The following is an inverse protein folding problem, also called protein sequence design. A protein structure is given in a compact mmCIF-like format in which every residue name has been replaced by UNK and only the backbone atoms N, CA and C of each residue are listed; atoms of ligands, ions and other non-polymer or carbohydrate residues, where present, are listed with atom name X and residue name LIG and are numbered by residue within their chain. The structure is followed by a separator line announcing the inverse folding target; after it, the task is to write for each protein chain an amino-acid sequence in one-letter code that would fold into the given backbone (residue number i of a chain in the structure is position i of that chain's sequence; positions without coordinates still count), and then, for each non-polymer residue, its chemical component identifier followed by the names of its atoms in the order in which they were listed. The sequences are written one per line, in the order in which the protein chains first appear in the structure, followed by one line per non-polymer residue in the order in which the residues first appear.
data_IF_066747022857
#
_entry.id   IF_066747022857
#
_cell.length_a   1.000
_cell.length_b   1.000
_cell.length_c   1.000
_cell.angle_alpha   90.00
_cell.angle_beta   90.00
_cell.angle_gamma   90.00
#
_symmetry.space_group_name_H-M   'P 1'
#
loop_
_entity.id
_entity.type
_entity.pdbx_description
1 polymer ?
#
# COMPACT_ATOMS: atom_id res chain seq x y z
N UNK A 1 -2.81 11.55 18.80
CA UNK A 1 -2.19 10.66 19.84
C UNK A 1 -1.05 9.91 19.45
N UNK A 2 0.27 10.01 20.72
CA UNK A 2 0.83 9.48 20.29
C UNK A 2 1.27 8.08 21.42
N UNK A 3 0.25 7.21 21.09
CA UNK A 3 0.08 5.76 22.08
C UNK A 3 1.81 5.43 21.86
N UNK A 4 2.23 4.99 22.28
CA UNK A 4 3.90 4.73 22.70
C UNK A 4 3.54 3.42 22.68
N UNK A 5 4.83 2.53 22.66
CA UNK A 5 4.61 1.33 22.35
C UNK A 5 4.25 0.38 23.27
N UNK A 6 2.88 -0.32 23.33
CA UNK A 6 2.33 -1.06 24.00
C UNK A 6 3.56 -2.20 24.29
N UNK A 7 3.00 -2.57 25.99
CA UNK A 7 3.56 -3.93 26.73
C UNK A 7 2.66 -4.73 26.52
N UNK A 8 2.81 -5.86 26.36
CA UNK A 8 2.77 -7.84 26.38
C UNK A 8 1.32 -7.31 26.82
N UNK A 9 -0.10 -7.68 26.03
CA UNK A 9 -1.04 -7.91 26.68
C UNK A 9 -1.48 -9.25 26.61
N UNK A 10 -1.24 -10.08 25.87
CA UNK A 10 -1.96 -11.18 25.61
C UNK A 10 -0.74 -12.39 25.01
N UNK A 11 -0.39 -13.33 25.13
CA UNK A 11 0.84 -14.49 25.28
C UNK A 11 0.29 -15.79 24.45
N UNK A 12 -1.30 -15.97 24.44
CA UNK A 12 -1.56 -17.04 23.79
C UNK A 12 -1.39 -17.41 22.77
N UNK A 13 -1.02 -18.47 21.81
CA UNK A 13 -0.70 -18.78 20.37
C UNK A 13 -2.29 -19.30 20.11
N UNK A 14 -3.70 -19.15 20.77
CA UNK A 14 -4.82 -19.02 20.26
C UNK A 14 -5.14 -17.81 19.42
N UNK A 15 -4.55 -16.85 19.58
CA UNK A 15 -5.14 -15.70 18.93
C UNK A 15 -4.77 -15.33 17.48
N UNK A 16 -5.73 -15.90 16.18
CA UNK A 16 -5.93 -15.24 15.23
C UNK A 16 -5.88 -13.68 14.78
N UNK A 17 -5.11 -13.44 14.22
CA UNK A 17 -5.07 -11.92 13.55
C UNK A 17 -5.04 -11.79 12.32
N UNK A 18 -6.38 -11.27 11.44
CA UNK A 18 -6.66 -11.35 10.39
C UNK A 18 -6.60 -9.68 9.85
N UNK A 19 -5.75 -9.47 8.85
CA UNK A 19 -5.40 -8.07 8.44
C UNK A 19 -6.06 -8.13 6.89
N UNK A 20 -7.04 -7.33 6.16
CA UNK A 20 -7.25 -6.53 5.10
C UNK A 20 -6.52 -5.00 4.73
N UNK A 21 -6.49 -5.64 3.50
CA UNK A 21 -5.44 -4.66 2.81
C UNK A 21 -4.03 -4.35 2.93
N UNK A 22 -3.37 -5.38 3.31
CA UNK A 22 -2.03 -6.05 4.08
C UNK A 22 -0.90 -4.91 3.21
N UNK A 23 -1.23 -4.11 2.45
CA UNK A 23 -0.42 -3.16 1.92
C UNK A 23 0.23 -2.06 2.69
N UNK A 24 -0.34 -0.81 2.69
CA UNK A 24 -0.32 0.19 2.92
C UNK A 24 -0.92 0.51 4.41
N UNK A 25 -0.13 0.94 5.19
CA UNK A 25 -0.60 2.21 6.12
C UNK A 25 -0.26 1.67 7.61
N UNK A 26 -0.27 0.30 7.56
CA UNK A 26 -0.51 -0.85 9.32
C UNK A 26 1.39 -0.89 9.96
N UNK A 27 1.71 -0.44 8.86
CA UNK A 27 3.25 -1.40 8.84
C UNK A 27 4.25 -0.26 10.36
N UNK A 28 3.92 0.83 10.94
CA UNK A 28 4.57 1.56 11.58
C UNK A 28 4.55 0.83 12.97
N UNK A 29 3.59 2.15 13.91
CA UNK A 29 3.32 2.06 15.01
C UNK A 29 2.54 0.61 15.55
N UNK A 30 1.29 0.99 14.31
CA UNK A 30 0.48 -0.32 15.12
C UNK A 30 0.56 -1.42 15.10
N UNK A 31 0.98 -1.63 13.43
CA UNK A 31 1.90 -3.54 13.57
C UNK A 31 2.46 -3.65 14.67
N UNK A 32 3.57 -3.19 14.63
CA UNK A 32 4.66 -2.70 16.00
C UNK A 32 4.18 -2.84 17.21
N UNK A 33 2.81 -2.07 17.62
CA UNK A 33 2.03 -2.74 19.07
C UNK A 33 0.94 -3.73 19.08
N UNK A 34 0.55 -4.25 17.63
CA UNK A 34 -0.28 -5.41 17.56
C UNK A 34 0.75 -6.43 17.81
N UNK A 35 2.19 -6.80 16.91
CA UNK A 35 3.21 -7.71 17.28
C UNK A 35 3.55 -7.17 19.37
N UNK A 36 4.14 -6.50 19.51
CA UNK A 36 4.28 -6.70 21.29
C UNK A 36 3.21 -7.11 21.91
N UNK A 37 2.13 -6.61 21.60
CA UNK A 37 0.78 -6.83 22.21
C UNK A 37 0.45 -8.30 22.43
N UNK A 38 0.85 -8.79 21.40
CA UNK A 38 0.33 -9.88 21.37
C UNK A 38 1.12 -10.74 20.35
N UNK A 39 2.47 -11.54 21.11
CA UNK A 39 3.66 -12.01 20.07
C UNK A 39 3.91 -13.61 20.13
N UNK A 40 2.62 -14.22 20.24
CA UNK A 40 2.52 -15.76 19.78
C UNK A 40 1.06 -15.80 18.76
N UNK A 41 0.85 -14.30 18.36
CA UNK A 41 -0.60 -14.85 17.70
C UNK A 41 -0.09 -15.08 16.08
N UNK A 42 -0.86 -16.37 15.21
CA UNK A 42 -0.75 -16.44 14.03
C UNK A 42 -1.46 -14.99 13.38
N UNK A 43 -0.88 -14.23 12.24
CA UNK A 43 -1.32 -13.47 11.44
C UNK A 43 -1.35 -14.10 9.81
N UNK A 44 -2.45 -13.57 9.58
CA UNK A 44 -2.96 -13.42 7.92
C UNK A 44 -3.58 -12.30 7.58
N UNK A 45 -2.74 -12.29 5.70
CA UNK A 45 -2.83 -10.47 5.60
C UNK A 45 -3.67 -10.84 4.34
N UNK A 46 -4.74 -10.16 3.92
CA UNK A 46 -4.96 -10.47 2.71
C UNK A 46 -4.86 -8.87 1.72
N UNK A 47 -4.25 -9.04 0.68
CA UNK A 47 -4.04 -8.05 -0.06
C UNK A 47 -3.99 -8.25 -2.01
N UNK A 48 -4.53 -6.88 -2.13
CA UNK A 48 -4.43 -6.73 -4.16
C UNK A 48 -3.36 -6.33 -4.52
N UNK A 49 -2.70 -6.11 -3.24
CA UNK A 49 -1.37 -5.15 -4.34
C UNK A 49 -0.37 -5.57 -3.48
N UNK A 50 0.31 -6.54 -3.17
CA UNK A 50 1.02 -6.97 -2.86
C UNK A 50 3.08 -6.58 -2.78
N UNK A 51 3.36 -6.11 -1.23
CA UNK A 51 4.79 -5.44 -1.86
C UNK A 51 5.99 -6.96 -1.12
N UNK A 52 7.14 -6.19 -1.82
CA UNK A 52 8.49 -6.86 -0.49
C UNK A 52 7.69 -6.60 0.94
N UNK A 53 7.63 -5.38 1.24
CA UNK A 53 7.38 -5.67 3.21
C UNK A 53 6.36 -6.64 3.63
N UNK A 54 4.90 -6.53 2.91
CA UNK A 54 4.19 -7.50 2.87
C UNK A 54 4.63 -8.79 3.17
N UNK A 55 5.44 -9.29 2.08
CA UNK A 55 5.74 -10.80 2.53
C UNK A 55 6.86 -10.79 2.57
N UNK A 56 7.56 -10.01 3.55
CA UNK A 56 8.40 -10.30 4.64
C UNK A 56 7.77 -10.53 6.21
N UNK A 57 6.71 -9.84 5.93
CA UNK A 57 5.57 -9.77 7.48
C UNK A 57 5.27 -11.24 7.74
N UNK A 58 4.01 -11.40 6.25
CA UNK A 58 3.32 -12.51 6.49
C UNK A 58 3.09 -13.70 6.10
N UNK A 59 5.44 -13.51 5.43
CA UNK A 59 6.11 -15.13 4.47
C UNK A 59 5.06 -15.62 3.53
N UNK A 60 4.62 -16.66 3.39
CA UNK A 60 4.15 -17.38 1.80
C UNK A 60 3.02 -17.40 1.70
N UNK A 61 2.85 -17.28 0.25
CA UNK A 61 1.57 -17.41 0.15
C UNK A 61 0.74 -18.89 0.40
N UNK A 62 -0.61 -18.44 1.31
CA UNK A 62 -1.39 -19.40 1.12
C UNK A 62 -2.09 -20.21 0.18
N UNK A 63 -2.37 -19.15 -1.02
CA UNK A 63 -3.53 -18.98 -1.85
C UNK A 63 -3.24 -17.41 -2.96
N UNK A 64 -3.07 -17.68 -4.17
CA UNK A 64 -3.26 -16.62 -5.03
C UNK A 64 -4.65 -16.20 -6.04
N UNK A 65 -5.01 -15.12 -5.89
CA UNK A 65 -6.12 -15.05 -6.91
C UNK A 65 -5.81 -13.66 -7.20
N UNK A 66 -5.67 -13.36 -8.91
CA UNK A 66 -4.69 -12.88 -9.70
C UNK A 66 -6.42 -12.27 -10.12
N UNK A 67 -6.37 -10.55 -10.49
CA UNK A 67 -6.40 -9.82 -11.28
C UNK A 67 -7.21 -10.70 -12.67
N UNK A 68 -6.48 -11.20 -13.31
CA UNK A 68 -6.39 -12.03 -14.89
C UNK A 68 -7.50 -13.23 -14.57
N UNK A 69 -7.24 -13.98 -13.28
CA UNK A 69 -8.20 -14.61 -13.12
C UNK A 69 -9.90 -14.68 -12.77
N UNK A 70 -9.75 -13.04 -11.87
CA UNK A 70 -11.09 -12.74 -11.75
C UNK A 70 -12.01 -12.40 -13.03
N UNK A 71 -11.27 -11.91 -13.86
CA UNK A 71 -11.42 -11.35 -15.09
C UNK A 71 -12.07 -12.86 -15.81
N UNK A 72 -10.72 -13.46 -16.09
CA UNK A 72 -11.38 -14.78 -16.94
C UNK A 72 -12.12 -15.21 -16.38
N UNK A 73 -12.93 -16.01 -14.67
CA UNK A 73 -13.63 -16.36 -14.53
C UNK A 73 -15.30 -15.46 -14.02
N UNK A 74 -15.40 -14.16 -15.04
CA UNK A 74 -16.31 -13.41 -15.26
C UNK A 74 -16.96 -12.68 -13.70
N UNK A 75 -15.88 -12.83 -12.90
CA UNK A 75 -16.02 -11.86 -11.23
C UNK A 75 -15.84 -10.64 -11.36
N UNK A 76 -14.62 -10.02 -12.09
CA UNK A 76 -14.71 -8.65 -12.72
C UNK A 76 -14.72 -8.02 -13.62
N UNK A 77 -14.98 -7.11 -13.91
CA UNK A 77 -14.96 -6.53 -15.79
C UNK A 77 -13.57 -6.03 -15.83
N UNK A 78 -13.06 -6.21 -16.80
CA UNK A 78 -11.94 -5.68 -17.97
C UNK A 78 -11.92 -4.66 -17.61
N UNK A 79 -10.55 -3.64 -17.20
CA UNK A 79 -10.68 -2.05 -17.53
C UNK A 79 -9.78 -1.90 -19.05
N UNK A 80 -10.32 -1.48 -19.80
CA UNK A 80 -9.79 -0.73 -21.40
C UNK A 80 -9.37 -0.22 -20.79
N UNK A 81 -7.75 0.43 -20.61
CA UNK A 81 -7.49 1.42 -20.97
C UNK A 81 -6.91 2.37 -22.06
N UNK A 82 -7.73 3.57 -22.59
CA UNK A 82 -7.61 4.32 -23.93
C UNK A 82 -6.46 5.69 -23.36
N UNK A 83 -5.38 5.04 -24.35
CA UNK A 83 -4.47 6.39 -23.54
C UNK A 83 -5.08 8.19 -24.85
N UNK A 84 -5.61 8.50 -23.69
CA UNK A 84 -5.99 10.10 -25.23
C UNK A 84 -4.46 10.66 -25.11
N UNK A 85 -3.82 10.52 -26.33
CA UNK A 85 -2.79 11.53 -26.34
C UNK A 85 -3.04 12.67 -27.25
N UNK A 86 -3.34 14.08 -26.51
CA UNK A 86 -3.43 15.36 -27.16
C UNK A 86 -2.07 15.84 -28.08
N UNK A 87 -2.05 16.06 -29.04
CA UNK A 87 -1.24 16.70 -29.89
C UNK A 87 -0.64 18.49 -29.73
N UNK A 88 -0.26 18.50 -28.38
CA UNK A 88 -0.25 19.92 -27.89
C UNK A 88 0.90 19.98 -28.19
N UNK A 89 1.34 20.93 -28.63
CA UNK A 89 2.81 21.50 -29.04
C UNK A 89 3.08 22.40 -28.03
N UNK A 90 4.25 22.72 -27.47
CA UNK A 90 4.54 23.20 -26.35
C UNK A 90 5.41 24.25 -27.74
N UNK A 91 4.45 25.81 -27.65
CA UNK A 91 4.77 26.78 -28.59
C UNK A 91 6.23 27.28 -28.14
N UNK A 92 6.22 27.58 -27.17
CA UNK A 92 7.53 28.61 -26.25
C UNK A 92 8.05 27.32 -24.84
N UNK A 93 8.98 26.72 -24.76
CA UNK A 93 9.19 25.92 -24.00
C UNK A 93 10.09 26.21 -22.66
N UNK A 94 10.56 27.74 -23.09
CA UNK A 94 11.55 28.60 -22.04
C UNK A 94 10.22 29.14 -21.18
N UNK A 95 9.30 29.89 -21.32
CA UNK A 95 8.23 30.26 -21.05
C UNK A 95 7.40 29.45 -20.13
N UNK A 96 7.07 28.20 -20.88
CA UNK A 96 6.78 27.16 -19.98
C UNK A 96 7.54 26.35 -18.70
N UNK A 97 8.93 26.21 -18.44
CA UNK A 97 9.49 26.14 -17.80
C UNK A 97 9.69 27.53 -16.19
N UNK A 98 10.07 28.52 -16.90
CA UNK A 98 9.98 29.92 -16.01
C UNK A 98 8.89 29.68 -15.04
N UNK A 99 7.33 29.03 -15.56
CA UNK A 99 6.13 29.28 -15.19
C UNK A 99 6.03 28.36 -14.36
N UNK A 100 6.94 27.06 -14.51
CA UNK A 100 6.62 25.58 -13.69
C UNK A 100 7.51 26.20 -12.69
N UNK A 101 8.63 26.66 -12.78
CA UNK A 101 9.73 26.93 -11.80
C UNK A 101 9.16 28.02 -10.90
N UNK A 102 8.53 29.34 -11.16
CA UNK A 102 7.97 29.94 -10.35
C UNK A 102 6.81 29.41 -9.80
N UNK A 103 5.85 28.50 -10.30
CA UNK A 103 4.53 27.75 -9.14
C UNK A 103 4.88 26.90 -8.18
N UNK A 104 6.01 26.00 -8.50
CA UNK A 104 6.72 25.07 -7.33
C UNK A 104 7.96 25.64 -6.84
N UNK A 105 8.49 27.17 -6.93
CA UNK A 105 9.45 27.67 -6.32
C UNK A 105 9.49 27.53 -4.61
N UNK A 106 7.95 27.18 -3.79
CA UNK A 106 8.15 27.14 -2.40
C UNK A 106 7.80 25.31 -2.12
N UNK A 107 7.82 24.39 -3.46
CA UNK A 107 7.97 23.04 -3.21
C UNK A 107 8.93 22.62 -2.74
N UNK A 108 8.85 22.39 -1.36
CA UNK A 108 9.90 21.37 -0.80
C UNK A 108 9.97 19.50 -1.19
N UNK A 109 10.55 19.27 -1.98
CA UNK A 109 10.40 17.49 -2.37
C UNK A 109 10.76 16.56 -1.15
N UNK A 110 10.88 17.97 0.14
CA UNK A 110 11.17 16.61 1.41
C UNK A 110 10.04 17.02 2.88
N UNK A 111 8.93 16.90 1.87
CA UNK A 111 7.51 16.46 2.55
C UNK A 111 7.25 15.32 2.09
#
# INVERSE_FOLDING_TARGET
INYGILEEMNDSDRILVMTDEAHRTQYSVLAANLQKAMPNATHIGFTGTPIAKTEKRYGDYIDKYTMRQAIEDGVTLEIVYEGRTHNAEISDKEQMNAKFIDVFKDYDAKQ
#
